data_IF_074235582861
#
_entry.id   IF_074235582861
#
_cell.length_a   1.000
_cell.length_b   1.000
_cell.length_c   1.000
_cell.angle_alpha   90.00
_cell.angle_beta   90.00
_cell.angle_gamma   90.00
#
_symmetry.space_group_name_H-M   'P 1'
#
loop_
_entity.id
_entity.type
_entity.pdbx_description
1 polymer ?
#
# COMPACT_ATOMS: atom_id res chain seq x y z
N UNK A 1 -13.07 -0.76 -14.11
CA UNK A 1 -11.59 -0.21 -13.45
C UNK A 1 -11.86 1.30 -12.53
N UNK A 2 -11.27 1.15 -11.01
CA UNK A 2 -11.51 2.46 -10.50
C UNK A 2 -10.16 2.90 -10.58
N UNK A 3 -9.64 4.37 -10.31
CA UNK A 3 -8.44 4.58 -10.42
C UNK A 3 -8.68 5.36 -8.92
N UNK A 4 -7.37 5.43 -8.17
CA UNK A 4 -7.99 5.88 -6.29
C UNK A 4 -6.91 6.51 -5.97
N UNK A 5 -6.63 7.13 -4.95
CA UNK A 5 -5.64 7.53 -4.50
C UNK A 5 -5.28 6.26 -3.21
N UNK A 6 -3.52 6.43 -2.89
CA UNK A 6 -3.72 5.28 -1.69
C UNK A 6 -4.33 5.45 -0.37
N UNK A 7 -4.62 6.99 -0.15
CA UNK A 7 -5.02 7.56 0.64
C UNK A 7 -7.07 6.99 1.13
N UNK A 8 -7.40 6.86 -0.30
CA UNK A 8 -8.39 5.77 -0.30
C UNK A 8 -9.09 4.91 -0.85
N UNK A 9 -7.98 3.94 -1.26
CA UNK A 9 -7.64 2.08 -1.56
C UNK A 9 -7.74 2.16 -0.28
N UNK A 10 -7.00 2.66 0.65
CA UNK A 10 -6.66 1.76 2.21
C UNK A 10 -7.87 1.54 3.14
N UNK A 11 -8.44 1.68 2.76
CA UNK A 11 -10.07 1.73 3.44
C UNK A 11 -10.73 1.35 3.17
N UNK A 12 -10.49 0.50 2.04
CA UNK A 12 -11.76 -0.73 1.36
C UNK A 12 -10.57 -2.04 0.83
N UNK A 13 -9.54 -1.75 0.35
CA UNK A 13 -8.80 -2.94 0.01
C UNK A 13 -8.71 -4.36 1.38
N UNK A 14 -8.72 -5.20 0.29
CA UNK A 14 -7.51 -6.40 1.91
C UNK A 14 -6.63 -6.68 0.80
N UNK A 15 -6.38 -6.49 0.20
CA UNK A 15 -4.91 -6.98 -0.43
C UNK A 15 -4.18 -5.69 -0.91
N UNK A 16 -2.72 -5.72 -1.11
CA UNK A 16 -1.76 -4.55 -1.43
C UNK A 16 -0.74 -5.06 -2.20
N UNK A 17 -0.88 -4.20 -3.31
CA UNK A 17 0.79 -4.61 -3.69
C UNK A 17 1.40 -3.28 -4.64
N UNK A 18 2.79 -3.37 -4.26
CA UNK A 18 3.72 -2.30 -4.82
C UNK A 18 4.44 -2.78 -5.62
N UNK A 19 4.47 -1.86 -6.99
CA UNK A 19 4.98 -1.98 -7.94
C UNK A 19 5.47 -1.42 -8.96
N UNK A 20 5.95 0.06 -8.33
CA UNK A 20 6.06 1.34 -8.84
C UNK A 20 7.96 1.44 -8.89
N UNK A 21 8.38 1.15 -8.25
CA UNK A 21 9.94 1.61 -7.94
C UNK A 21 10.62 2.74 -7.10
N UNK A 22 9.63 3.30 -6.58
CA UNK A 22 9.31 4.39 -5.88
C UNK A 22 9.25 4.05 -4.53
N UNK A 23 10.33 5.35 -3.61
CA UNK A 23 9.96 5.21 -2.06
C UNK A 23 8.95 5.50 -1.71
N UNK A 24 7.99 4.68 -0.01
CA UNK A 24 7.61 5.71 0.41
C UNK A 24 5.93 5.59 -0.03
N UNK A 25 5.66 4.42 -0.77
CA UNK A 25 4.43 4.15 -1.43
C UNK A 25 3.31 3.89 -0.30
N UNK A 26 3.68 2.79 0.76
CA UNK A 26 2.98 2.60 1.66
C UNK A 26 3.50 3.27 2.51
N UNK A 27 3.02 3.69 3.78
CA UNK A 27 3.46 4.51 4.57
C UNK A 27 2.36 4.10 5.88
N UNK A 28 2.96 4.21 7.44
CA UNK A 28 2.27 4.25 8.50
C UNK A 28 0.40 5.13 8.45
N UNK A 29 0.54 6.05 8.02
CA UNK A 29 -0.45 6.49 7.36
C UNK A 29 -2.01 5.72 6.74
N UNK A 30 -1.09 5.06 5.82
CA UNK A 30 -1.65 3.82 5.04
C UNK A 30 -2.28 2.76 6.05
N UNK A 31 -1.15 2.37 6.40
CA UNK A 31 -1.39 1.14 7.55
C UNK A 31 -2.37 1.75 8.44
N UNK A 32 -2.51 2.56 9.27
CA UNK A 32 -3.91 2.93 10.06
C UNK A 32 -5.25 3.27 9.69
N UNK A 33 -5.43 3.29 8.47
CA UNK A 33 -6.42 2.85 7.48
C UNK A 33 -7.30 1.42 7.18
N UNK A 34 -6.29 0.81 6.91
CA UNK A 34 -6.18 -0.44 6.82
C UNK A 34 -7.09 -1.36 7.53
N UNK A 35 -7.96 -2.45 6.77
CA UNK A 35 -8.93 -3.24 7.94
C UNK A 35 -7.75 -4.30 8.46
N UNK A 36 -8.08 -4.33 9.70
CA UNK A 36 -7.43 -5.59 10.35
C UNK A 36 -7.40 -7.17 9.73
N UNK A 37 -6.07 -7.79 9.45
CA UNK A 37 -5.74 -8.67 8.26
C UNK A 37 -5.80 -8.24 7.18
N UNK A 38 -5.18 -7.27 6.73
CA UNK A 38 -4.81 -6.42 5.32
C UNK A 38 -3.74 -6.92 4.65
N UNK A 39 -3.42 -7.90 3.71
CA UNK A 39 -2.24 -8.25 3.08
C UNK A 39 -1.61 -7.26 2.53
N UNK A 40 -0.42 -6.84 2.41
CA UNK A 40 0.62 -5.45 1.80
C UNK A 40 1.78 -6.54 1.69
N UNK A 41 2.28 -6.59 0.24
CA UNK A 41 3.08 -7.19 -0.54
C UNK A 41 3.86 -5.94 -1.34
N UNK A 42 5.09 -6.22 -1.72
CA UNK A 42 6.20 -5.33 -2.29
C UNK A 42 6.42 -6.50 -3.55
N UNK A 43 6.27 -6.07 -4.50
CA UNK A 43 6.97 -6.59 -6.08
C UNK A 43 7.98 -5.88 -6.62
N UNK A 44 8.22 -4.81 -6.59
CA UNK A 44 9.34 -4.12 -6.99
C UNK A 44 10.78 -4.55 -6.66
N UNK A 45 11.61 -4.32 -7.68
CA UNK A 45 13.49 -4.45 -6.89
C UNK A 45 13.99 -4.07 -6.00
N UNK A 46 13.20 -3.07 -5.00
CA UNK A 46 13.86 -2.47 -3.67
C UNK A 46 12.79 -2.68 -2.77
N UNK A 47 12.67 -3.18 -1.51
CA UNK A 47 12.05 -2.51 -0.45
C UNK A 47 11.56 -1.80 -0.23
N UNK A 48 12.13 -0.48 -0.32
CA UNK A 48 11.71 0.84 -0.09
C UNK A 48 10.41 1.47 -0.67
N UNK A 49 9.62 0.64 -1.35
CA UNK A 49 8.07 1.65 -1.45
C UNK A 49 7.06 0.63 -0.56
N UNK A 50 7.29 0.07 0.86
CA UNK A 50 6.91 0.15 1.62
C UNK A 50 7.80 0.66 3.12
N UNK A 51 7.09 1.69 3.72
CA UNK A 51 7.75 2.45 4.67
C UNK A 51 6.61 1.64 6.25
N UNK A 52 7.32 1.03 7.26
CA UNK A 52 6.22 0.57 8.69
C UNK A 52 6.57 1.85 9.18
#
# INVERSE_FOLDING_TARGET
>A
MRVMTMDEAAKIGDIFITATGVKDIVIEKHFAKMKDGAIVCNTGHYDCELNL
#
